data_IF_536712520379
#
_entry.id   IF_536712520379
#
_cell.length_a   1.000
_cell.length_b   1.000
_cell.length_c   1.000
_cell.angle_alpha   90.00
_cell.angle_beta   90.00
_cell.angle_gamma   90.00
#
_symmetry.space_group_name_H-M   'P 1'
#
loop_
_entity.id
_entity.type
_entity.pdbx_description
1 polymer ?
#
# COMPACT_ATOMS: atom_id res chain seq x y z
N UNK A 1 17.55 57.51 28.95
CA UNK A 1 16.62 57.65 27.46
C UNK A 1 17.01 55.98 26.96
N UNK A 2 16.95 54.57 27.01
CA UNK A 2 17.05 54.32 26.14
C UNK A 2 17.07 54.31 25.07
N UNK A 3 18.10 53.74 23.87
CA UNK A 3 17.74 54.33 22.36
C UNK A 3 16.70 53.56 21.92
N UNK A 4 16.13 53.91 21.24
CA UNK A 4 15.19 53.14 19.72
C UNK A 4 15.16 51.66 19.60
N UNK A 5 16.45 51.41 19.38
CA UNK A 5 17.05 50.00 18.60
C UNK A 5 16.92 49.39 19.64
N UNK A 6 17.33 49.13 21.32
CA UNK A 6 17.19 48.45 22.24
C UNK A 6 16.25 48.14 22.99
N UNK A 7 14.94 49.45 22.32
CA UNK A 7 13.69 48.40 23.03
C UNK A 7 12.97 47.78 21.80
N UNK A 8 13.29 48.10 20.51
CA UNK A 8 12.79 47.24 19.30
C UNK A 8 13.81 45.42 19.84
N UNK A 9 14.77 45.64 20.07
CA UNK A 9 15.51 44.18 20.48
C UNK A 9 15.03 43.62 21.27
N UNK A 10 14.72 44.61 22.44
CA UNK A 10 13.98 43.62 23.62
C UNK A 10 12.55 42.97 23.54
N UNK A 11 11.63 43.90 22.76
CA UNK A 11 10.56 43.90 22.50
C UNK A 11 10.82 42.58 21.41
N UNK A 12 11.10 41.91 20.56
CA UNK A 12 11.35 41.27 19.71
C UNK A 12 11.80 39.90 20.39
N UNK A 13 12.64 39.84 21.01
CA UNK A 13 13.02 38.99 22.22
C UNK A 13 11.89 38.48 22.94
N UNK A 14 11.14 39.40 23.63
CA UNK A 14 9.99 38.66 24.00
C UNK A 14 8.43 38.43 23.39
N UNK A 15 8.65 38.68 22.12
CA UNK A 15 7.39 38.63 21.19
C UNK A 15 8.03 36.74 20.91
N UNK A 16 9.23 36.27 20.70
CA UNK A 16 9.49 34.73 20.45
C UNK A 16 9.12 33.46 20.90
N UNK A 17 9.08 33.62 22.67
CA UNK A 17 8.25 33.19 23.75
C UNK A 17 6.79 33.23 22.92
N UNK A 18 6.39 34.12 22.73
CA UNK A 18 4.94 34.02 22.72
C UNK A 18 4.55 33.64 21.22
N UNK A 19 5.17 33.41 19.97
CA UNK A 19 5.03 33.38 19.27
C UNK A 19 5.61 31.84 18.62
N UNK A 20 6.43 31.44 19.67
CA UNK A 20 6.33 29.69 19.39
C UNK A 20 5.35 29.09 20.67
N UNK A 21 4.55 29.47 21.66
CA UNK A 21 3.90 29.42 22.37
C UNK A 21 2.69 28.76 21.95
N UNK A 22 2.02 30.15 20.95
CA UNK A 22 1.06 30.36 20.71
C UNK A 22 0.84 30.11 19.08
N UNK A 23 2.32 30.90 18.13
CA UNK A 23 2.16 30.35 16.90
C UNK A 23 1.58 28.89 16.65
N UNK A 24 1.71 27.77 16.98
CA UNK A 24 0.75 26.78 16.37
C UNK A 24 -0.90 26.34 16.84
N UNK A 25 -0.79 27.32 17.49
CA UNK A 25 -2.19 27.55 18.10
C UNK A 25 -3.38 28.82 16.69
N UNK A 26 -2.57 29.87 16.31
CA UNK A 26 -2.97 31.04 15.66
C UNK A 26 -3.03 30.48 14.59
N UNK A 27 -1.93 29.72 13.69
CA UNK A 27 -1.91 28.56 12.42
C UNK A 27 -2.34 27.43 12.45
N UNK A 28 -3.04 27.27 12.46
CA UNK A 28 -3.73 25.58 12.39
C UNK A 28 -2.97 25.18 11.60
N UNK A 29 -2.17 24.03 11.93
CA UNK A 29 -1.86 23.01 10.85
C UNK A 29 -2.91 23.18 9.45
N UNK A 30 -2.37 23.03 8.76
CA UNK A 30 -3.01 22.76 7.22
C UNK A 30 -3.34 21.08 7.04
N UNK A 31 -4.72 20.66 8.06
CA UNK A 31 -5.12 19.57 8.16
C UNK A 31 -5.84 19.68 6.82
N UNK A 32 -6.23 18.62 6.21
CA UNK A 32 -7.15 18.44 4.73
C UNK A 32 -8.62 18.88 6.02
N UNK A 33 -9.78 19.64 5.64
CA UNK A 33 -10.41 19.12 6.33
C UNK A 33 -11.15 18.13 5.60
N UNK A 34 -11.64 16.96 6.24
CA UNK A 34 -12.43 16.05 5.46
C UNK A 34 -13.74 16.39 6.03
N UNK A 35 -14.29 16.59 4.65
CA UNK A 35 -15.98 16.91 5.25
C UNK A 35 -16.66 15.76 5.71
N UNK A 36 -17.73 16.36 6.47
CA UNK A 36 -18.57 15.18 6.56
C UNK A 36 -19.25 14.24 6.01
N UNK A 37 -19.71 14.96 4.78
CA UNK A 37 -19.64 14.21 3.73
C UNK A 37 -19.16 12.95 3.09
N UNK A 38 -17.63 13.04 3.01
CA UNK A 38 -16.88 12.45 2.69
C UNK A 38 -16.76 11.33 3.78
N UNK A 39 -16.80 11.94 5.56
CA UNK A 39 -16.66 10.47 6.74
C UNK A 39 -18.25 9.52 6.00
N UNK A 40 -18.93 10.48 5.85
CA UNK A 40 -20.39 9.64 6.25
C UNK A 40 -20.36 8.60 4.84
N UNK A 41 -19.89 9.10 3.53
CA UNK A 41 -19.48 7.87 2.30
C UNK A 41 -18.87 6.90 2.57
N UNK A 42 -17.59 7.28 3.49
CA UNK A 42 -16.24 6.13 3.83
C UNK A 42 -17.38 5.00 4.74
N UNK A 43 -18.02 5.34 5.58
CA UNK A 43 -18.79 5.05 6.53
C UNK A 43 -19.43 3.23 6.10
N UNK A 44 -20.45 3.96 5.24
CA UNK A 44 -21.36 3.34 4.30
C UNK A 44 -20.46 2.53 3.37
N UNK A 45 -19.69 2.69 3.03
CA UNK A 45 -18.98 2.08 1.66
C UNK A 45 -18.32 0.77 2.59
N UNK A 46 -17.79 1.45 3.37
CA UNK A 46 -16.77 0.23 4.61
C UNK A 46 -17.59 -0.76 5.49
N UNK A 47 -18.81 -0.30 6.00
CA UNK A 47 -20.15 -1.22 6.30
C UNK A 47 -20.83 -1.68 5.05
N UNK A 48 -20.96 -1.67 4.36
CA UNK A 48 -21.24 -2.63 3.02
C UNK A 48 -20.20 -3.89 3.00
N UNK A 49 -19.15 -2.99 2.84
CA UNK A 49 -18.17 -3.82 2.34
C UNK A 49 -17.74 -5.17 3.51
N UNK A 50 -18.25 -4.77 4.67
CA UNK A 50 -18.04 -5.85 5.54
C UNK A 50 -19.29 -6.66 6.08
N UNK A 51 -20.35 -6.35 5.23
CA UNK A 51 -21.58 -7.10 5.36
C UNK A 51 -21.21 -8.05 4.23
N UNK A 52 -20.31 -7.85 2.92
CA UNK A 52 -20.77 -8.39 1.51
C UNK A 52 -19.37 -9.96 1.70
N UNK A 53 -18.44 -9.60 3.05
CA UNK A 53 -17.48 -10.28 3.18
C UNK A 53 -18.41 -11.99 3.59
N UNK A 54 -17.81 -12.92 2.72
CA UNK A 54 -18.51 -14.31 2.74
C UNK A 54 -18.43 -14.65 4.29
N UNK A 55 -19.62 -14.92 4.84
CA UNK A 55 -19.41 -15.88 6.32
C UNK A 55 -19.11 -17.11 5.80
N UNK A 56 -18.07 -18.03 6.81
CA UNK A 56 -17.71 -19.20 6.58
C UNK A 56 -19.03 -20.24 6.44
N UNK A 57 -19.20 -20.09 5.38
CA UNK A 57 -20.43 -21.61 5.20
C UNK A 57 -20.06 -22.69 5.41
N UNK A 58 -20.55 -23.63 6.16
CA UNK A 58 -20.55 -24.87 6.42
C UNK A 58 -20.62 -25.23 4.76
N UNK A 59 -19.32 -26.01 4.05
CA UNK A 59 -19.40 -26.58 2.67
C UNK A 59 -20.60 -27.62 2.65
N UNK A 60 -21.66 -27.08 1.80
CA UNK A 60 -22.57 -28.06 1.53
C UNK A 60 -21.71 -28.92 0.25
N UNK A 61 -21.79 -30.14 0.02
CA UNK A 61 -21.13 -30.99 -1.22
C UNK A 61 -21.50 -30.52 -2.64
N UNK A 62 -20.69 -29.93 -3.48
CA UNK A 62 -21.10 -29.66 -4.34
C UNK A 62 -21.21 -30.68 -5.43
N UNK A 63 -22.17 -30.76 -5.83
CA UNK A 63 -22.17 -32.05 -6.91
C UNK A 63 -21.72 -32.22 -8.14
N UNK A 64 -20.20 -32.91 -8.67
CA UNK A 64 -19.43 -32.61 -9.53
C UNK A 64 -19.52 -33.48 -10.64
N UNK A 65 -20.83 -32.81 -10.97
CA UNK A 65 -21.32 -32.41 -12.55
C UNK A 65 -21.03 -31.23 -13.05
N UNK A 66 -20.45 -30.70 -13.69
CA UNK A 66 -19.97 -29.86 -14.76
C UNK A 66 -19.88 -28.07 -13.96
N UNK A 67 -19.14 -27.86 -13.20
CA UNK A 67 -18.89 -26.63 -12.36
C UNK A 67 -17.60 -26.67 -12.50
N UNK A 68 -17.43 -26.19 -13.27
CA UNK A 68 -15.86 -25.25 -13.49
C UNK A 68 -15.53 -24.13 -12.29
N UNK A 69 -14.81 -24.73 -11.38
CA UNK A 69 -14.58 -24.29 -10.24
C UNK A 69 -13.63 -22.80 -10.47
N UNK A 70 -14.52 -21.61 -10.17
CA UNK A 70 -13.67 -20.66 -10.41
C UNK A 70 -12.10 -20.46 -9.82
N UNK A 71 -11.57 -19.73 -10.53
CA UNK A 71 -10.20 -19.87 -9.79
C UNK A 71 -10.22 -18.59 -9.03
N UNK A 72 -9.62 -18.54 -7.92
CA UNK A 72 -9.10 -17.41 -7.30
C UNK A 72 -8.46 -16.06 -8.05
N UNK A 73 -8.84 -14.64 -7.97
CA UNK A 73 -8.20 -13.48 -8.28
C UNK A 73 -7.31 -12.82 -7.44
N UNK A 74 -6.15 -12.18 -8.05
CA UNK A 74 -5.49 -11.17 -7.18
C UNK A 74 -6.23 -9.72 -7.72
N UNK A 75 -6.46 -9.18 -6.46
CA UNK A 75 -6.87 -7.32 -6.59
C UNK A 75 -5.51 -6.79 -6.54
N UNK A 76 -5.16 -5.57 -7.74
CA UNK A 76 -4.04 -5.23 -7.54
C UNK A 76 -4.58 -3.95 -7.53
N UNK A 77 -4.32 -2.75 -6.27
CA UNK A 77 -5.06 -1.60 -5.76
C UNK A 77 -3.70 -0.42 -6.01
N UNK A 78 -3.88 0.28 -6.97
CA UNK A 78 -2.89 1.32 -7.33
C UNK A 78 -3.25 2.64 -6.53
N UNK A 79 -2.70 2.62 -6.12
CA UNK A 79 -2.69 4.18 -5.18
C UNK A 79 -1.86 5.43 -5.98
N UNK A 80 -2.43 6.55 -6.62
CA UNK A 80 -1.30 7.55 -6.84
C UNK A 80 -1.70 8.45 -7.01
N UNK A 81 -0.62 9.80 -6.49
CA UNK A 81 -0.49 11.04 -7.37
C UNK A 81 0.23 11.87 -8.22
N UNK A 82 0.23 10.70 -9.49
CA UNK A 82 1.04 11.39 -10.72
C UNK A 82 0.70 10.50 -11.64
N UNK A 83 0.58 10.38 -12.60
CA UNK A 83 -0.15 9.05 -13.71
C UNK A 83 0.88 7.67 -13.82
N UNK A 84 0.08 6.96 -13.66
CA UNK A 84 0.80 5.59 -14.07
C UNK A 84 1.69 5.56 -15.10
N UNK A 85 3.08 5.99 -14.60
CA UNK A 85 4.12 5.89 -15.81
C UNK A 85 4.48 4.38 -16.18
N UNK A 86 4.52 3.68 -15.35
CA UNK A 86 4.83 2.05 -15.72
C UNK A 86 3.72 1.52 -16.14
N UNK A 87 2.88 2.37 -16.79
CA UNK A 87 1.04 1.01 -17.60
C UNK A 87 1.47 0.60 -18.67
N UNK A 88 2.55 0.68 -19.44
CA UNK A 88 3.01 0.00 -20.37
C UNK A 88 3.31 -1.20 -20.10
N UNK A 89 4.55 -1.56 -18.88
CA UNK A 89 5.09 -2.55 -17.82
C UNK A 89 3.92 -3.12 -17.33
N UNK A 90 3.19 -2.76 -17.01
CA UNK A 90 1.48 -3.37 -16.29
C UNK A 90 1.03 -4.40 -17.68
N UNK A 91 0.96 -3.82 -18.71
CA UNK A 91 0.07 -4.06 -19.78
C UNK A 91 0.50 -5.21 -20.20
N UNK A 92 2.12 -5.26 -20.30
CA UNK A 92 2.66 -6.55 -20.62
C UNK A 92 2.52 -7.72 -19.32
N UNK A 93 2.71 -7.20 -18.34
CA UNK A 93 2.16 -8.30 -17.07
C UNK A 93 1.50 -8.91 -17.22
N UNK A 94 0.15 -8.45 -17.34
CA UNK A 94 -1.37 -8.79 -17.25
C UNK A 94 -1.50 -9.09 -18.41
N UNK A 95 -1.33 -9.67 -19.67
CA UNK A 95 -1.53 -9.93 -20.55
C UNK A 95 -1.86 -11.11 -21.03
N UNK A 96 -2.67 -11.64 -21.10
CA UNK A 96 -3.30 -13.16 -21.49
C UNK A 96 -3.69 -13.33 -20.07
N UNK A 97 -3.97 -13.13 -19.04
CA UNK A 97 -4.36 -13.00 -17.42
C UNK A 97 -5.61 -12.53 -16.86
N UNK A 98 -6.38 -12.07 -17.83
CA UNK A 98 -7.51 -10.73 -17.49
C UNK A 98 -8.79 -11.57 -16.38
N UNK A 99 -8.59 -13.49 -16.37
CA UNK A 99 -9.55 -13.99 -15.83
C UNK A 99 -8.93 -14.08 -14.81
N UNK A 100 -7.94 -13.50 -13.89
CA UNK A 100 -7.07 -14.34 -12.76
C UNK A 100 -6.92 -12.93 -12.02
N UNK A 101 -7.27 -11.87 -12.39
CA UNK A 101 -7.22 -10.09 -11.63
C UNK A 101 -8.02 -9.50 -11.71
N UNK A 102 -8.07 -8.70 -10.93
CA UNK A 102 -8.96 -7.35 -11.44
C UNK A 102 -7.84 -6.23 -10.96
N UNK A 103 -7.95 -4.89 -11.13
CA UNK A 103 -7.25 -3.66 -10.97
C UNK A 103 -8.83 -2.76 -10.49
N UNK A 104 -8.25 -1.71 -9.36
CA UNK A 104 -8.56 -0.84 -9.00
C UNK A 104 -7.45 0.11 -8.91
N UNK A 105 -7.98 1.59 -9.17
CA UNK A 105 -6.79 2.93 -9.18
C UNK A 105 -7.79 3.95 -8.47
N UNK A 106 -7.36 4.20 -7.43
CA UNK A 106 -7.55 5.46 -6.41
C UNK A 106 -6.13 6.99 -6.80
N UNK A 107 -6.80 7.56 -7.23
CA UNK A 107 -6.29 8.81 -7.86
C UNK A 107 -6.64 9.71 -6.87
N UNK A 108 -5.25 10.70 -6.56
CA UNK A 108 -5.29 11.74 -5.74
C UNK A 108 -6.34 12.74 -6.55
N UNK A 109 -7.40 13.07 -6.04
CA UNK A 109 -8.31 14.24 -6.27
C UNK A 109 -8.13 15.80 -7.11
N UNK A 110 -6.68 16.09 -6.37
CA UNK A 110 -6.13 17.32 -6.91
C UNK A 110 -5.19 17.23 -7.88
N UNK A 111 -4.78 16.18 -8.41
CA UNK A 111 -3.60 15.54 -9.53
C UNK A 111 -4.77 14.83 -10.59
N UNK A 112 -4.65 15.64 -11.67
CA UNK A 112 -5.31 15.03 -13.32
C UNK A 112 -4.28 13.92 -13.14
N UNK A 113 -4.63 12.49 -13.58
CA UNK A 113 -3.85 11.36 -13.91
C UNK A 113 -4.83 11.19 -15.06
N UNK A 114 -3.91 11.50 -16.36
CA UNK A 114 -5.17 10.82 -17.52
C UNK A 114 -4.80 9.60 -17.54
N UNK A 115 -5.94 9.41 -18.41
CA UNK A 115 -6.86 8.32 -18.66
C UNK A 115 -6.24 8.09 -19.99
N UNK A 116 -5.12 7.27 -20.03
CA UNK A 116 -4.28 7.09 -21.56
C UNK A 116 -5.47 5.87 -22.44
N UNK A 117 -6.64 5.38 -22.28
CA UNK A 117 -7.49 5.02 -23.28
C UNK A 117 -6.99 4.06 -23.69
N UNK A 118 -7.28 2.81 -23.75
CA UNK A 118 -6.73 1.08 -23.66
C UNK A 118 -5.79 0.37 -23.08
N UNK A 119 -5.27 0.88 -21.80
CA UNK A 119 -4.67 0.30 -21.22
C UNK A 119 -5.17 -0.11 -20.25
N UNK A 120 -4.55 -1.46 -19.74
CA UNK A 120 -5.18 -2.03 -18.12
C UNK A 120 -5.63 -1.20 -17.16
N UNK A 121 -5.58 0.22 -16.96
CA UNK A 121 -5.80 0.98 -16.22
C UNK A 121 -7.30 1.70 -16.99
N UNK A 122 -7.64 1.47 -17.77
CA UNK A 122 -8.72 2.19 -18.25
C UNK A 122 -10.36 1.86 -17.75
N UNK A 123 -11.01 2.50 -17.10
CA UNK A 123 -12.14 2.48 -16.12
C UNK A 123 -12.01 2.11 -15.52
N UNK A 124 -10.58 1.90 -14.65
CA UNK A 124 -10.30 0.96 -13.48
C UNK A 124 -10.31 2.08 -11.92
N UNK A 125 -10.56 3.66 -12.34
CA UNK A 125 -10.66 4.19 -10.98
C UNK A 125 -11.90 4.24 -10.35
N UNK A 126 -11.50 4.53 -9.51
CA UNK A 126 -12.47 4.70 -7.99
C UNK A 126 -12.75 5.61 -7.92
N UNK A 127 -14.07 6.64 -7.18
CA UNK A 127 -14.20 7.60 -7.13
C UNK A 127 -13.10 8.25 -6.20
N UNK A 128 -12.44 9.45 -7.49
CA UNK A 128 -11.25 10.19 -6.39
C UNK A 128 -11.42 10.72 -5.38
N UNK A 129 -10.85 10.86 -4.19
CA UNK A 129 -10.38 11.66 -2.72
C UNK A 129 -9.22 12.58 -2.61
N UNK A 130 -9.16 13.73 -2.04
CA UNK A 130 -7.74 14.47 -1.76
C UNK A 130 -6.73 13.37 -1.23
N UNK A 131 -5.91 13.26 -1.27
CA UNK A 131 -5.35 12.07 -0.31
C UNK A 131 -3.71 13.51 0.02
N UNK A 132 -3.11 12.99 1.41
CA UNK A 132 -2.01 13.83 1.62
C UNK A 132 -0.72 12.90 2.07
N UNK A 133 0.23 13.35 1.73
CA UNK A 133 1.63 12.34 2.40
C UNK A 133 1.70 12.32 3.51
N UNK A 134 1.46 11.67 4.13
CA UNK A 134 2.09 11.22 6.20
C UNK A 134 0.25 11.71 6.80
N UNK A 135 -0.97 12.14 5.88
CA UNK A 135 -2.20 11.91 6.30
C UNK A 135 -2.92 11.08 6.41
N UNK A 136 -3.82 10.56 7.80
CA UNK A 136 -4.90 9.38 7.60
C UNK A 136 -5.92 9.61 6.35
N UNK A 137 -6.12 10.59 5.39
CA UNK A 137 -6.84 10.12 4.16
C UNK A 137 -5.62 9.53 2.96
N UNK A 138 -4.91 8.69 3.51
CA UNK A 138 -3.64 8.06 2.49
C UNK A 138 -4.24 6.20 2.61
N UNK A 139 -4.44 6.37 4.13
CA UNK A 139 -5.17 4.94 4.34
C UNK A 139 -6.52 4.74 4.26
N UNK A 140 -7.49 6.45 4.35
CA UNK A 140 -8.98 6.15 4.07
C UNK A 140 -9.07 5.59 2.30
N UNK A 141 -7.79 6.38 1.68
CA UNK A 141 -7.63 5.93 0.33
C UNK A 141 -7.67 4.21 -0.16
N UNK A 142 -6.66 3.79 0.87
CA UNK A 142 -6.15 2.15 0.40
C UNK A 142 -7.56 1.52 1.30
N UNK A 143 -8.16 1.98 2.17
CA UNK A 143 -9.32 1.13 2.92
C UNK A 143 -10.49 1.32 1.56
N UNK A 144 -11.24 2.07 1.13
CA UNK A 144 -11.38 2.63 -0.22
C UNK A 144 -11.45 1.50 -1.43
N UNK A 145 -10.16 1.01 -1.62
CA UNK A 145 -9.60 0.38 -2.60
C UNK A 145 -9.87 -0.98 -2.32
N UNK A 146 -9.81 -0.93 -1.12
CA UNK A 146 -9.76 -2.66 -0.11
C UNK A 146 -11.19 -2.98 -0.35
N UNK A 147 -12.28 -1.94 -0.30
CA UNK A 147 -13.63 -2.13 0.18
C UNK A 147 -14.26 -2.22 -1.47
N UNK A 148 -13.42 -1.25 -2.44
CA UNK A 148 -14.39 -1.65 -3.99
C UNK A 148 -14.21 -2.30 -4.03
N UNK A 149 -12.59 -3.43 -4.44
CA UNK A 149 -12.20 -4.34 -4.64
C UNK A 149 -13.36 -5.53 -3.87
N UNK A 150 -13.41 -5.76 -2.48
CA UNK A 150 -14.50 -6.78 -1.89
C UNK A 150 -16.20 -6.53 -2.45
N UNK A 151 -16.35 -5.56 -2.59
CA UNK A 151 -17.76 -5.38 -3.18
C UNK A 151 -17.87 -5.66 -5.28
N UNK A 152 -16.77 -5.63 -5.86
CA UNK A 152 -16.84 -5.75 -7.08
C UNK A 152 -17.25 -7.01 -7.17
N UNK A 153 -16.08 -8.19 -6.79
CA UNK A 153 -15.73 -9.37 -7.37
C UNK A 153 -15.31 -10.05 -6.25
N UNK A 154 -16.71 -11.52 -5.75
CA UNK A 154 -16.20 -12.20 -4.79
C UNK A 154 -15.08 -13.33 -4.74
N UNK A 155 -14.53 -13.43 -6.13
CA UNK A 155 -13.02 -14.17 -6.40
C UNK A 155 -11.92 -13.81 -6.08
N UNK A 156 -11.96 -12.27 -5.78
CA UNK A 156 -10.71 -11.62 -4.86
C UNK A 156 -10.07 -11.66 -3.94
N UNK A 157 -9.26 -12.47 -3.79
CA UNK A 157 -8.41 -13.19 -2.42
C UNK A 157 -7.40 -12.96 -2.29
N UNK A 158 -6.33 -12.57 -2.79
CA UNK A 158 -5.35 -11.69 -2.61
C UNK A 158 -5.27 -9.97 -2.77
N UNK A 159 -5.05 -9.10 -2.00
CA UNK A 159 -4.93 -7.31 -1.99
C UNK A 159 -3.43 -6.96 -2.49
N UNK A 160 -2.96 -6.68 -3.23
CA UNK A 160 -1.92 -5.94 -3.47
C UNK A 160 -1.80 -4.67 -3.52
N UNK A 161 -1.59 -4.17 -2.63
CA UNK A 161 -1.64 -2.73 -2.32
C UNK A 161 -0.10 -2.41 -3.24
N UNK A 162 -0.22 -1.27 -4.21
CA UNK A 162 0.74 -1.08 -5.15
C UNK A 162 0.83 0.41 -5.46
N UNK A 163 2.05 0.98 -5.19
CA UNK A 163 2.41 2.61 -6.13
C UNK A 163 2.66 2.95 -7.31
N UNK A 164 2.54 4.43 -7.84
CA UNK A 164 2.90 4.30 -9.25
C UNK A 164 4.20 4.35 -9.54
N UNK A 165 5.10 3.87 -8.15
CA UNK A 165 6.56 3.95 -8.41
C UNK A 165 6.75 2.51 -8.62
N UNK A 166 6.20 1.68 -8.53
CA UNK A 166 6.49 0.09 -8.09
C UNK A 166 6.14 -0.56 -9.71
N UNK A 167 7.23 -1.54 -10.04
CA UNK A 167 7.25 -2.70 -10.97
C UNK A 167 7.54 -4.18 -10.73
N UNK A 168 6.65 -4.81 -11.39
CA UNK A 168 6.75 -6.36 -11.16
C UNK A 168 8.34 -6.77 -11.17
N UNK A 169 8.55 -7.69 -10.89
CA UNK A 169 10.11 -8.07 -10.90
C UNK A 169 9.72 -9.50 -11.49
N UNK A 170 8.98 -10.45 -11.71
CA UNK A 170 8.39 -11.65 -12.24
C UNK A 170 7.50 -11.41 -13.08
N UNK A 171 7.13 -12.41 -13.91
CA UNK A 171 5.71 -12.66 -14.92
C UNK A 171 4.33 -12.48 -13.75
N UNK A 172 3.16 -12.75 -14.13
CA UNK A 172 2.26 -12.91 -13.93
C UNK A 172 2.05 -14.44 -13.36
N UNK A 173 2.16 -15.44 -14.49
CA UNK A 173 2.09 -16.64 -14.07
C UNK A 173 2.67 -17.01 -12.92
N UNK A 174 4.15 -16.59 -12.43
CA UNK A 174 4.97 -16.83 -11.44
C UNK A 174 4.06 -16.21 -10.28
N UNK A 175 3.97 -15.05 -10.06
CA UNK A 175 3.23 -14.32 -9.41
C UNK A 175 1.88 -15.06 -8.50
N UNK A 176 1.09 -15.38 -9.70
CA UNK A 176 -0.21 -15.91 -9.25
C UNK A 176 0.20 -17.23 -8.63
N UNK A 177 1.39 -18.35 -9.14
CA UNK A 177 1.52 -19.29 -8.72
C UNK A 177 1.83 -19.30 -6.97
N UNK A 178 2.79 -18.35 -6.87
CA UNK A 178 3.71 -18.15 -5.26
C UNK A 178 2.52 -17.71 -4.65
N UNK A 179 1.62 -16.83 -5.26
CA UNK A 179 0.38 -16.79 -3.65
C UNK A 179 -0.37 -18.00 -3.32
N UNK A 180 -0.72 -18.45 -4.79
CA UNK A 180 -1.62 -19.75 -4.58
C UNK A 180 -1.82 -21.10 -4.28
N UNK A 181 0.24 -21.31 -4.87
CA UNK A 181 0.01 -22.85 -4.58
C UNK A 181 0.59 -23.12 -2.99
N UNK A 182 0.13 -24.05 -2.35
CA UNK A 182 0.27 -24.63 -1.03
C UNK A 182 1.87 -24.57 -0.72
N UNK A 183 2.47 -24.51 0.02
CA UNK A 183 4.05 -24.16 0.20
C UNK A 183 4.35 -25.80 0.88
N UNK A 184 5.30 -26.32 0.15
CA UNK A 184 5.35 -27.67 0.67
C UNK A 184 5.84 -27.72 2.16
N UNK A 185 6.24 -26.79 2.72
CA UNK A 185 6.59 -26.62 4.07
C UNK A 185 5.78 -27.00 4.72
N UNK A 186 5.57 -28.12 6.12
CA UNK A 186 4.20 -28.93 6.46
C UNK A 186 5.06 -28.15 7.79
N UNK A 187 4.18 -27.46 8.38
CA UNK A 187 3.94 -27.36 9.86
C UNK A 187 3.89 -28.66 10.67
N UNK A 188 4.35 -28.85 11.51
CA UNK A 188 3.90 -30.28 12.44
C UNK A 188 2.86 -29.86 13.22
N UNK A 189 2.04 -28.26 13.59
CA UNK A 189 0.88 -28.19 14.04
C UNK A 189 -0.38 -28.75 13.24
N UNK A 190 0.06 -29.09 11.96
CA UNK A 190 -1.45 -28.99 10.88
C UNK A 190 -1.65 -30.54 10.71
N UNK A 191 -1.58 -31.53 11.22
CA UNK A 191 -1.30 -32.88 10.60
C UNK A 191 -3.14 -33.42 11.01
N UNK A 192 -3.85 -32.39 11.58
CA UNK A 192 -5.23 -32.96 12.14
C UNK A 192 -6.53 -32.36 11.37
N UNK A 193 -6.35 -30.97 10.82
CA UNK A 193 -7.42 -30.50 10.26
C UNK A 193 -7.41 -30.33 8.80
N UNK A 194 -8.54 -30.66 8.07
CA UNK A 194 -9.10 -30.23 6.75
C UNK A 194 -9.82 -28.59 6.87
N UNK A 195 -9.20 -28.06 7.70
CA UNK A 195 -9.49 -26.33 8.05
C UNK A 195 -9.04 -25.63 7.24
N UNK A 196 -9.84 -24.72 6.12
CA UNK A 196 -9.60 -23.94 5.21
C UNK A 196 -8.80 -22.63 5.62
N UNK A 197 -7.62 -23.01 5.30
CA UNK A 197 -6.60 -22.18 4.96
C UNK A 197 -6.93 -21.03 4.44
N UNK A 198 -7.14 -19.45 5.63
CA UNK A 198 -7.10 -18.37 5.05
C UNK A 198 -5.51 -18.00 3.80
N UNK A 199 -5.79 -17.52 3.02
CA UNK A 199 -4.50 -16.94 2.53
C UNK A 199 -4.04 -16.29 3.27
N UNK A 200 -2.91 -16.63 3.36
CA UNK A 200 -1.42 -15.64 4.24
C UNK A 200 -1.24 -14.07 3.70
N UNK A 201 -1.16 -13.33 4.87
CA UNK A 201 -0.79 -11.98 4.47
C UNK A 201 0.37 -11.54 4.65
N UNK A 202 1.16 -11.06 3.48
CA UNK A 202 2.86 -11.30 3.24
C UNK A 202 3.01 -9.32 3.67
N UNK A 203 2.85 -9.22 4.78
CA UNK A 203 2.87 -8.23 5.97
C UNK A 203 4.48 -8.11 6.32
N UNK A 204 5.15 -7.08 6.28
CA UNK A 204 6.45 -6.95 7.16
C UNK A 204 6.22 -6.21 8.33
N UNK A 205 6.12 -6.81 9.60
CA UNK A 205 6.06 -6.35 11.14
C UNK A 205 7.57 -5.97 11.55
N UNK A 206 7.32 -4.40 11.17
CA UNK A 206 9.27 -4.29 12.02
C UNK A 206 8.88 -4.16 14.00
N UNK A 207 9.41 -4.89 14.54
CA UNK A 207 9.80 -4.83 15.84
C UNK A 207 10.98 -5.03 15.88
N UNK A 208 11.14 -3.99 16.93
CA UNK A 208 12.16 -3.82 17.67
C UNK A 208 13.53 -2.34 17.46
N UNK A 209 13.03 -1.34 16.35
CA UNK A 209 13.68 -0.97 16.01
C UNK A 209 13.51 0.58 16.86
N UNK A 210 14.13 1.25 17.35
CA UNK A 210 14.05 2.54 18.58
C UNK A 210 13.72 3.80 17.98
N UNK A 211 13.36 4.11 16.85
CA UNK A 211 13.10 5.15 16.22
C UNK A 211 10.93 4.62 16.55
N UNK A 212 10.24 3.58 16.21
CA UNK A 212 8.86 3.05 16.66
C UNK A 212 8.73 3.47 17.93
N UNK A 213 9.18 3.64 18.97
CA UNK A 213 8.60 4.32 20.26
C UNK A 213 8.78 5.62 20.66
N UNK A 214 9.21 6.36 19.71
CA UNK A 214 9.66 7.46 19.53
C UNK A 214 8.16 8.02 18.89
N UNK A 215 8.13 7.41 17.57
CA UNK A 215 7.48 7.54 15.95
C UNK A 215 5.91 7.42 16.82
N UNK A 216 5.63 5.89 18.09
CA UNK A 216 4.25 6.04 18.63
C UNK A 216 3.71 7.16 19.62
N UNK A 217 4.80 7.33 20.66
CA UNK A 217 5.03 8.46 21.74
C UNK A 217 4.63 9.85 21.29
N UNK A 218 4.83 10.24 20.08
CA UNK A 218 4.52 11.54 19.46
C UNK A 218 3.32 11.38 18.60
N UNK A 219 2.13 10.17 18.61
CA UNK A 219 0.90 9.80 18.05
C UNK A 219 -0.01 10.15 19.25
N UNK A 220 0.39 10.01 20.25
CA UNK A 220 -0.55 9.94 21.55
C UNK A 220 -0.82 11.67 21.67
N UNK A 221 0.15 12.77 20.68
CA UNK A 221 -0.97 13.94 21.41
C UNK A 221 -1.68 14.76 20.24
N UNK A 222 -2.20 13.68 19.26
CA UNK A 222 -2.78 13.93 18.10
C UNK A 222 -3.84 12.82 18.08
N UNK A 223 -4.44 12.54 18.81
CA UNK A 223 -6.20 11.80 18.23
C UNK A 223 -7.20 12.13 18.06
N UNK A 224 -7.37 11.80 16.88
CA UNK A 224 -8.78 11.80 16.22
C UNK A 224 -9.55 10.56 16.46
N UNK A 225 -8.96 9.54 17.27
CA UNK A 225 -9.91 8.55 17.61
C UNK A 225 -8.87 7.41 18.25
N UNK A 226 -9.88 7.34 19.42
CA UNK A 226 -9.61 6.86 20.84
C UNK A 226 -9.35 5.45 20.86
N UNK A 227 -9.14 4.66 19.97
CA UNK A 227 -9.41 3.49 19.69
C UNK A 227 -8.33 2.59 19.13
N UNK A 228 -7.30 4.05 18.25
CA UNK A 228 -6.55 3.46 17.52
C UNK A 228 -5.20 4.76 17.54
N UNK A 229 -4.03 4.10 18.38
CA UNK A 229 -2.90 4.89 18.15
C UNK A 229 -2.55 5.76 17.06
N UNK A 230 -3.45 7.01 16.35
CA UNK A 230 -3.17 7.71 15.16
C UNK A 230 -1.65 8.61 15.71
N UNK A 231 -0.65 7.86 15.10
CA UNK A 231 0.68 8.50 15.42
C UNK A 231 0.69 9.56 14.20
N UNK A 232 1.04 10.80 15.30
CA UNK A 232 1.06 12.28 14.58
C UNK A 232 2.26 12.39 13.93
N UNK A 233 3.30 11.81 13.54
CA UNK A 233 4.30 11.90 12.40
C UNK A 233 4.01 10.74 11.36
N UNK A 234 4.55 11.61 10.12
CA UNK A 234 4.27 11.07 8.89
C UNK A 234 4.77 9.00 8.76
N UNK A 235 5.62 8.91 9.52
CA UNK A 235 5.75 7.18 9.45
C UNK A 235 4.56 6.34 10.63
N UNK A 236 4.00 6.81 11.10
CA UNK A 236 3.03 5.93 11.22
C UNK A 236 2.11 5.54 10.99
N UNK A 237 2.23 5.97 9.94
CA UNK A 237 0.91 4.96 8.96
C UNK A 237 1.27 4.31 7.77
N UNK A 238 2.83 4.17 7.74
CA UNK A 238 2.72 3.29 6.79
C UNK A 238 2.55 1.85 7.16
N UNK A 239 2.46 1.50 8.82
CA UNK A 239 1.87 0.70 9.54
C UNK A 239 1.04 0.59 9.94
N UNK A 240 -0.36 0.91 9.53
CA UNK A 240 -1.90 0.87 9.69
C UNK A 240 -1.89 -0.19 9.31
N UNK A 241 -1.57 -1.28 8.27
CA UNK A 241 -2.61 -2.32 7.91
C UNK A 241 -1.55 -3.20 8.54
N UNK A 242 -0.04 -3.48 8.85
CA UNK A 242 0.84 -4.73 9.64
C UNK A 242 0.04 -4.52 11.26
N UNK A 243 0.00 -2.99 11.73
CA UNK A 243 -0.23 -3.20 13.12
C UNK A 243 -1.38 -3.71 13.40
N UNK A 244 -2.88 -3.06 12.65
CA UNK A 244 -3.84 -3.94 12.25
C UNK A 244 -3.81 -5.69 12.06
N UNK A 245 -3.03 -5.85 11.48
CA UNK A 245 -3.68 -7.28 10.99
C UNK A 245 -2.57 -8.32 12.03
N UNK A 246 -1.22 -7.51 13.08
CA UNK A 246 -0.46 -8.43 13.41
C UNK A 246 -1.75 -8.03 15.19
N UNK A 247 -2.15 -7.72 15.17
CA UNK A 247 -3.03 -7.49 16.59
C UNK A 247 -3.97 -8.89 16.17
N UNK A 248 -4.97 -8.65 15.19
CA UNK A 248 -5.80 -8.87 14.70
C UNK A 248 -5.89 -10.48 14.60
N UNK A 249 -4.65 -11.32 13.55
CA UNK A 249 -4.86 -12.23 13.36
C UNK A 249 -3.26 -12.11 13.19
N UNK A 250 -2.17 -12.28 14.14
CA UNK A 250 -0.47 -12.39 13.91
C UNK A 250 -0.26 -13.98 13.27
N UNK A 251 -1.25 -14.80 13.58
CA UNK A 251 -0.79 -16.42 12.54
C UNK A 251 -1.03 -15.93 11.46
N UNK A 252 -1.94 -15.41 10.66
CA UNK A 252 -2.20 -15.13 9.45
C UNK A 252 -1.38 -14.05 8.69
N UNK A 253 -0.44 -13.80 9.37
CA UNK A 253 0.99 -12.77 8.83
C UNK A 253 2.20 -13.64 8.75
N UNK A 254 2.81 -13.28 7.53
CA UNK A 254 3.99 -14.29 7.30
C UNK A 254 5.67 -13.23 8.04
N UNK A 255 5.69 -11.58 8.44
CA UNK A 255 6.48 -11.04 9.17
C UNK A 255 7.43 -10.89 8.27
N UNK A 256 6.99 -10.44 6.49
CA UNK A 256 8.16 -9.86 5.76
C UNK A 256 7.28 -10.02 4.27
N UNK A 257 7.47 -8.73 3.95
CA UNK A 257 6.56 -8.24 2.59
C UNK A 257 6.79 -8.79 1.28
N UNK A 258 6.52 -8.75 -0.02
CA UNK A 258 6.50 -9.33 -1.28
C UNK A 258 7.31 -8.11 -2.29
N UNK A 259 7.72 -6.91 -1.42
CA UNK A 259 7.81 -5.49 -1.87
C UNK A 259 9.54 -5.62 -1.80
N UNK A 260 10.57 -5.33 -2.19
CA UNK A 260 11.58 -5.15 -2.34
C UNK A 260 11.78 -3.52 -1.94
N UNK A 261 12.14 -2.74 -1.20
CA UNK A 261 12.28 -1.37 -0.48
C UNK A 261 13.81 -1.27 -0.35
N UNK A 262 14.87 -0.33 -0.85
CA UNK A 262 15.95 -0.11 -0.98
C UNK A 262 15.48 1.04 0.19
N UNK A 263 16.12 1.19 1.43
CA UNK A 263 16.26 2.23 2.40
C UNK A 263 17.48 2.75 2.89
N UNK A 264 18.80 1.97 2.14
CA UNK A 264 20.13 2.09 2.41
C UNK A 264 20.58 3.81 2.36
N UNK A 265 19.79 4.49 1.16
CA UNK A 265 20.24 5.47 0.62
C UNK A 265 18.88 6.33 1.14
N UNK A 266 18.44 6.18 2.25
CA UNK A 266 17.47 6.97 2.59
C UNK A 266 17.26 8.18 3.46
N UNK A 267 16.84 9.19 2.06
CA UNK A 267 16.79 10.74 2.64
C UNK A 267 15.81 11.50 3.07
N UNK A 268 15.28 11.97 4.18
CA UNK A 268 13.89 12.33 4.36
C UNK A 268 13.24 11.84 4.56
N UNK A 269 13.14 10.20 4.77
CA UNK A 269 12.31 9.40 4.60
C UNK A 269 11.80 8.73 3.31
N UNK A 270 12.45 9.08 2.33
CA UNK A 270 12.30 8.30 1.01
C UNK A 270 13.30 7.37 0.80
N UNK A 271 12.68 6.25 0.77
CA UNK A 271 13.78 5.46 -0.15
C UNK A 271 14.56 5.36 -1.13
N UNK A 272 15.08 4.72 -1.55
CA UNK A 272 16.20 5.12 -3.16
C UNK A 272 15.16 4.71 -3.77
N UNK A 273 15.80 5.93 -4.76
CA UNK A 273 14.64 5.59 -6.29
C UNK A 273 15.58 5.39 -7.30
N UNK A 274 15.48 4.43 -7.89
CA UNK A 274 16.41 4.34 -9.18
C UNK A 274 16.03 4.85 -10.17
N UNK A 275 17.37 5.09 -11.32
CA UNK A 275 17.39 5.80 -12.00
C UNK A 275 17.71 4.62 -13.46
N UNK A 276 17.78 5.79 -14.76
CA UNK A 276 17.77 4.54 -15.80
C UNK A 276 19.10 4.32 -16.22
N UNK A 277 20.31 4.47 -15.15
CA UNK A 277 21.79 4.14 -15.74
C UNK A 277 21.66 2.98 -14.63
N UNK A 278 20.87 3.08 -13.59
CA UNK A 278 21.01 1.84 -12.65
C UNK A 278 19.98 0.37 -13.36
N UNK A 279 19.55 0.78 -14.14
CA UNK A 279 18.54 -0.29 -14.39
C UNK A 279 19.24 -1.70 -15.69
N UNK A 280 19.42 -2.90 -15.06
CA UNK A 280 20.46 -3.67 -15.67
C UNK A 280 19.57 -5.05 -15.46
N UNK A 281 19.75 -6.03 -15.74
CA UNK A 281 19.45 -7.27 -15.81
C UNK A 281 19.91 -8.31 -14.35
N UNK A 282 20.98 -7.39 -13.92
CA UNK A 282 21.71 -7.83 -12.61
C UNK A 282 20.99 -7.57 -11.17
N UNK A 283 20.32 -5.97 -11.61
CA UNK A 283 19.68 -5.13 -10.66
C UNK A 283 18.46 -5.81 -10.45
N UNK A 284 17.74 -6.17 -11.40
CA UNK A 284 16.57 -7.11 -11.31
C UNK A 284 16.86 -8.59 -10.53
N UNK A 285 17.68 -9.15 -11.22
CA UNK A 285 18.33 -10.37 -10.36
C UNK A 285 18.10 -10.20 -8.57
N UNK A 286 19.34 -8.85 -8.16
CA UNK A 286 19.37 -8.63 -7.05
C UNK A 286 18.42 -8.39 -6.18
N UNK A 287 17.35 -7.37 -6.85
CA UNK A 287 15.45 -7.26 -6.09
C UNK A 287 14.44 -8.45 -6.07
N UNK A 288 15.20 -9.60 -6.88
CA UNK A 288 14.52 -10.63 -6.64
C UNK A 288 14.71 -11.48 -5.83
N UNK A 289 16.17 -11.17 -4.49
CA UNK A 289 16.29 -11.83 -3.39
C UNK A 289 15.78 -11.20 -2.50
N UNK A 290 15.16 -12.81 -1.99
CA UNK A 290 14.83 -12.19 -0.31
C UNK A 290 15.85 -13.20 0.58
N UNK A 291 15.83 -12.60 2.06
CA UNK A 291 16.23 -13.53 3.23
C UNK A 291 14.73 -14.43 3.42
N UNK A 292 13.92 -14.27 2.52
CA UNK A 292 12.78 -15.28 2.82
C UNK A 292 12.72 -16.78 1.79
N UNK A 293 11.79 -17.76 2.43
CA UNK A 293 11.50 -18.67 1.65
C UNK A 293 10.70 -18.28 0.06
N UNK A 294 10.69 -16.74 -0.06
CA UNK A 294 9.43 -16.24 -1.36
C UNK A 294 10.47 -15.46 -1.67
N UNK A 295 10.79 -15.73 -3.60
CA UNK A 295 11.15 -14.11 -4.09
C UNK A 295 10.40 -12.64 -3.71
N UNK A 296 10.96 -11.61 -3.99
CA UNK A 296 10.52 -10.21 -3.74
C UNK A 296 9.53 -10.13 -5.29
N UNK A 297 8.34 -9.97 -5.38
CA UNK A 297 7.34 -9.95 -6.78
C UNK A 297 7.52 -9.03 -7.05
N UNK A 298 7.56 -7.78 -5.95
CA UNK A 298 7.99 -6.41 -6.55
C UNK A 298 8.67 -5.43 -6.03
N UNK A 299 9.20 -4.20 -7.05
CA UNK A 299 9.84 -3.53 -6.42
C UNK A 299 9.41 -2.13 -6.27
N UNK A 300 10.06 -1.19 -5.86
CA UNK A 300 9.99 0.29 -5.36
C UNK A 300 10.88 0.97 -4.96
N UNK A 301 11.28 2.31 -5.40
CA UNK A 301 10.86 3.19 -6.84
C UNK A 301 11.74 3.14 -7.29
N UNK A 302 10.92 3.27 -8.06
CA UNK A 302 11.79 3.63 -9.86
C UNK A 302 11.44 4.72 -10.14
N UNK A 303 12.28 5.84 -11.18
CA UNK A 303 12.23 7.47 -11.78
C UNK A 303 11.01 6.51 -12.87
N UNK A 304 10.36 7.30 -13.33
CA UNK A 304 9.11 7.52 -14.43
C UNK A 304 10.11 7.26 -16.00
N UNK A 305 11.32 7.93 -15.97
CA UNK A 305 12.29 7.50 -16.85
C UNK A 305 12.91 6.36 -16.93
N UNK A 306 12.45 5.86 -16.16
CA UNK A 306 13.33 3.97 -16.08
C UNK A 306 12.32 3.33 -16.91
N UNK A 307 11.31 3.70 -17.91
CA UNK A 307 10.32 2.84 -18.31
C UNK A 307 11.21 2.35 -19.48
N UNK A 308 11.45 3.23 -20.61
CA UNK A 308 12.08 3.03 -21.69
C UNK A 308 13.03 1.03 -21.44
N UNK A 309 14.28 1.42 -20.38
CA UNK A 309 14.98 0.13 -19.79
C UNK A 309 14.42 -1.03 -19.30
N UNK A 310 12.99 -0.82 -18.26
CA UNK A 310 12.52 -1.77 -18.11
C UNK A 310 11.90 -2.43 -18.99
N UNK A 311 11.19 -1.95 -20.31
CA UNK A 311 10.65 -2.09 -21.22
C UNK A 311 11.35 -3.30 -22.43
N UNK A 312 12.42 -2.74 -22.23
CA UNK A 312 14.04 -3.48 -22.90
C UNK A 312 14.04 -5.26 -21.89
N UNK A 313 14.07 -5.13 -20.78
CA UNK A 313 14.09 -6.20 -19.98
C UNK A 313 13.44 -7.53 -19.90
N UNK A 314 11.91 -6.50 -20.14
CA UNK A 314 10.14 -7.23 -20.25
C UNK A 314 10.25 -8.53 -20.68
N UNK A 315 10.57 -9.15 -21.73
CA UNK A 315 10.15 -10.13 -22.46
C UNK A 315 12.14 -10.78 -21.71
N UNK A 316 12.80 -10.30 -21.83
CA UNK A 316 14.43 -11.24 -21.85
C UNK A 316 14.52 -11.50 -20.05
N UNK A 317 14.27 -10.81 -19.22
CA UNK A 317 14.55 -11.05 -17.95
C UNK A 317 13.06 -11.11 -16.78
N UNK A 318 12.26 -9.68 -17.04
CA UNK A 318 11.48 -9.18 -15.90
C UNK A 318 10.66 -10.37 -16.06
N UNK A 319 10.20 -10.97 -16.76
CA UNK A 319 8.84 -12.40 -17.43
C UNK A 319 9.29 -13.36 -17.86
N UNK A 320 10.10 -13.50 -18.21
CA UNK A 320 11.47 -14.86 -18.06
C UNK A 320 11.45 -15.61 -16.81
N UNK A 321 10.67 -16.19 -16.39
CA UNK A 321 10.74 -17.35 -15.05
C UNK A 321 10.57 -18.86 -15.75
#
# INVERSE_FOLDING_TARGET
>A
MFSTPFVLSFALLLSLPILFHFGPRIIPPKHLQITLDDDLDDLALFRRAAIALPRPRPRRPVSRLGTTNPKPKIAFLFLTNTDLHFAPLWDRFFSGHERLYNVYVHADSATQVADHGGDVFSGRFIKARRTERASPTLISAARRLLAAALLDDPLNSYFAVVSQHCIPLHSFQFTYRTLFTPSPIPTESNRKSTQFRYPTSYIEILSGEPQLLDRYNAGEKTSCCPKYPSTGSGSGRKHYFPTLLSMQDPNGCTHYTLTRVNWTDSTGGHPHTYCPPEVSPDLIRELRVSNSSYSYLFARKFSPDCLDPLMDLADKVIFRD
#
